data_IF_017590257585
#
_entry.id   IF_017590257585
#
_cell.length_a   1.000
_cell.length_b   1.000
_cell.length_c   1.000
_cell.angle_alpha   90.00
_cell.angle_beta   90.00
_cell.angle_gamma   90.00
#
_symmetry.space_group_name_H-M   'P 1'
#
loop_
_entity.id
_entity.type
_entity.pdbx_description
1 polymer ?
#
# COMPACT_ATOMS: atom_id res chain seq x y z
N UNK A 1 -21.05 -19.47 -4.21
CA UNK A 1 -20.39 -18.36 -3.79
C UNK A 1 -19.35 -19.16 -2.94
N UNK A 2 -18.05 -18.87 -3.48
CA UNK A 2 -16.72 -19.74 -2.83
C UNK A 2 -16.81 -18.96 -1.49
N UNK A 3 -15.97 -19.76 -0.49
CA UNK A 3 -15.59 -19.19 0.81
C UNK A 3 -14.37 -18.95 1.24
N UNK A 4 -13.52 -18.45 1.67
CA UNK A 4 -12.34 -18.39 2.77
C UNK A 4 -12.91 -17.96 4.14
N UNK A 5 -12.50 -19.32 5.02
CA UNK A 5 -12.47 -19.30 6.39
C UNK A 5 -11.15 -18.61 7.29
N UNK A 6 -10.95 -17.44 7.65
CA UNK A 6 -9.86 -17.21 8.36
C UNK A 6 -9.62 -17.77 9.67
N UNK A 7 -8.61 -18.84 9.69
CA UNK A 7 -8.21 -19.93 10.85
C UNK A 7 -6.88 -18.98 11.77
N UNK A 8 -6.32 -18.06 11.76
CA UNK A 8 -5.54 -17.02 11.83
C UNK A 8 -5.37 -16.19 11.34
N UNK A 9 -5.19 -14.50 12.03
CA UNK A 9 -5.05 -13.22 11.72
C UNK A 9 -4.17 -12.56 12.78
N UNK A 10 -3.80 -11.37 12.35
CA UNK A 10 -3.35 -10.44 12.94
C UNK A 10 -3.88 -8.64 12.82
N UNK A 11 -4.06 -7.43 13.63
CA UNK A 11 -4.52 -6.64 13.26
C UNK A 11 -3.90 -6.07 12.56
N UNK A 12 -2.98 -6.41 11.63
CA UNK A 12 -2.56 -5.58 10.68
C UNK A 12 -2.78 -6.93 9.30
N UNK A 13 -3.83 -7.51 9.16
CA UNK A 13 -4.47 -8.23 8.23
C UNK A 13 -5.83 -7.33 7.51
N UNK A 14 -5.78 -6.78 6.97
CA UNK A 14 -7.20 -5.73 6.76
C UNK A 14 -7.79 -5.99 5.31
N UNK A 15 -9.27 -6.07 5.25
CA UNK A 15 -9.63 -5.81 3.70
C UNK A 15 -9.26 -4.27 3.11
N UNK A 16 -8.79 -3.66 1.84
CA UNK A 16 -8.68 -2.98 1.33
C UNK A 16 -9.08 -3.02 -0.09
N UNK A 17 -9.58 -1.56 -0.87
CA UNK A 17 -9.50 -1.68 -1.70
C UNK A 17 -9.21 -0.40 -2.50
N UNK A 18 -9.57 0.51 -3.46
CA UNK A 18 -9.02 1.82 -3.76
C UNK A 18 -9.18 2.99 -2.75
N UNK A 19 -10.11 2.73 -1.83
CA UNK A 19 -9.91 4.02 -0.72
C UNK A 19 -11.43 4.43 -0.98
N UNK A 20 -11.50 5.53 -0.17
CA UNK A 20 -13.15 6.91 -0.49
C UNK A 20 -12.94 7.60 -0.92
N UNK A 21 -13.29 7.90 -2.11
CA UNK A 21 -12.97 9.37 -3.16
C UNK A 21 -13.82 10.02 -2.90
N UNK A 22 -13.78 11.45 -2.71
CA UNK A 22 -14.86 12.29 -2.89
C UNK A 22 -15.45 12.80 -1.35
N UNK A 23 -14.89 12.19 -0.58
CA UNK A 23 -15.40 12.42 0.80
C UNK A 23 -14.28 13.40 2.09
N UNK A 24 -13.27 13.84 1.63
CA UNK A 24 -12.53 14.13 2.20
C UNK A 24 -12.77 15.90 2.78
N UNK A 25 -13.78 16.56 2.24
CA UNK A 25 -14.22 17.26 2.40
C UNK A 25 -15.35 17.08 4.02
N UNK A 26 -15.73 16.29 4.14
CA UNK A 26 -16.69 15.92 4.73
C UNK A 26 -15.26 15.58 6.58
N UNK A 27 -14.20 15.91 6.42
CA UNK A 27 -13.26 15.47 7.61
C UNK A 27 -13.05 13.95 7.47
N UNK A 28 -13.69 12.81 6.37
CA UNK A 28 -13.52 11.39 6.27
C UNK A 28 -12.28 11.17 5.43
N UNK A 29 -11.86 10.34 6.31
CA UNK A 29 -10.15 9.66 5.81
C UNK A 29 -10.49 9.10 4.69
N UNK A 30 -9.64 9.14 3.82
CA UNK A 30 -9.82 7.80 2.60
C UNK A 30 -9.57 6.57 2.46
N UNK A 31 -8.62 5.89 3.61
CA UNK A 31 -8.28 4.60 3.67
C UNK A 31 -7.72 4.06 2.17
N UNK A 32 -7.66 2.86 1.93
CA UNK A 32 -7.41 2.35 0.52
C UNK A 32 -5.87 0.94 1.01
N UNK A 33 -5.55 -0.02 -0.37
CA UNK A 33 -4.40 -0.36 0.38
C UNK A 33 -3.12 0.64 0.30
N UNK A 34 -1.74 0.54 1.18
CA UNK A 34 -1.06 0.68 1.25
C UNK A 34 -0.39 0.96 -0.08
N UNK A 35 -0.27 -0.43 -0.84
CA UNK A 35 0.47 -0.81 -1.80
C UNK A 35 -0.03 -1.05 -2.75
N UNK A 36 -0.62 0.47 -3.10
CA UNK A 36 -2.13 0.35 -4.71
C UNK A 36 -1.68 0.19 -5.62
N UNK A 37 -0.22 -0.05 -6.18
CA UNK A 37 0.29 -1.03 -7.69
C UNK A 37 0.63 -2.48 -7.12
N UNK A 38 0.71 -3.36 -5.81
CA UNK A 38 0.73 -4.58 -5.82
C UNK A 38 -0.59 -4.88 -5.52
N UNK A 39 -1.50 -4.51 -4.67
CA UNK A 39 -2.91 -4.86 -5.09
C UNK A 39 -3.84 -4.63 -6.54
N UNK A 40 -2.99 -3.53 -7.12
CA UNK A 40 -3.72 -3.87 -8.90
C UNK A 40 -3.18 -4.85 -9.97
N UNK A 41 -2.18 -5.21 -9.27
CA UNK A 41 -1.09 -6.59 -9.82
C UNK A 41 -1.92 -7.55 -9.39
N UNK A 42 -2.42 -7.78 -8.14
CA UNK A 42 -3.29 -8.93 -7.93
C UNK A 42 -4.74 -9.33 -7.88
N UNK A 43 -5.28 -8.06 -8.39
CA UNK A 43 -6.44 -7.62 -8.96
C UNK A 43 -6.18 -8.07 -10.69
N UNK A 44 -5.40 -7.93 -11.45
CA UNK A 44 -4.54 -8.37 -12.64
C UNK A 44 -4.65 -9.44 -13.18
N UNK A 45 -3.84 -10.33 -12.00
CA UNK A 45 -4.16 -11.51 -12.43
C UNK A 45 -4.76 -12.70 -12.96
N UNK A 46 -6.48 -11.94 -12.48
CA UNK A 46 -7.58 -12.68 -12.06
C UNK A 46 -8.57 -11.64 -12.85
N UNK A 47 -8.03 -10.83 -13.67
CA UNK A 47 -8.54 -10.07 -14.82
C UNK A 47 -9.89 -9.15 -13.85
N UNK A 48 -9.91 -9.04 -12.48
CA UNK A 48 -10.64 -8.83 -11.96
C UNK A 48 -10.01 -6.41 -12.40
N UNK A 49 -11.32 -5.42 -11.74
CA UNK A 49 -10.98 -4.07 -11.91
C UNK A 49 -9.97 -3.80 -11.25
N UNK A 50 -8.81 -2.77 -10.99
CA UNK A 50 -7.90 -2.93 -10.59
C UNK A 50 -8.18 -2.16 -9.15
N UNK A 51 -9.02 -2.07 -8.97
CA UNK A 51 -9.80 -1.62 -7.15
C UNK A 51 -10.41 -2.57 -6.07
N UNK A 52 -10.72 -3.56 -7.30
CA UNK A 52 -11.60 -4.75 -6.52
C UNK A 52 -10.68 -4.75 -5.09
N UNK A 53 -11.96 -5.26 -3.96
CA UNK A 53 -10.91 -5.23 -2.46
C UNK A 53 -10.29 -6.59 -2.85
N UNK A 54 -9.37 -6.28 -2.09
CA UNK A 54 -8.70 -7.37 -1.64
C UNK A 54 -8.06 -7.60 0.24
N UNK A 55 -7.37 -8.68 0.59
CA UNK A 55 -6.97 -8.95 2.12
C UNK A 55 -5.13 -8.35 1.90
N UNK A 56 -4.89 -6.98 2.64
CA UNK A 56 -3.82 -6.90 3.07
C UNK A 56 -3.10 -7.58 3.75
N UNK A 57 -2.32 -7.67 3.22
CA UNK A 57 -1.28 -8.96 4.88
C UNK A 57 0.08 -8.21 4.79
N UNK A 58 -0.10 -7.53 6.13
CA UNK A 58 1.20 -6.68 6.26
C UNK A 58 1.89 -7.45 7.46
N UNK A 59 3.51 -7.86 7.27
CA UNK A 59 4.13 -8.47 8.28
C UNK A 59 3.55 -10.28 8.27
N UNK A 60 3.28 -10.59 7.57
CA UNK A 60 2.38 -12.36 7.86
C UNK A 60 1.33 -11.99 8.88
N UNK A 61 1.54 -13.65 9.20
CA UNK A 61 0.46 -14.09 10.59
C UNK A 61 -0.92 -14.44 10.37
N UNK A 62 -1.24 -14.25 8.54
CA UNK A 62 -2.50 -14.77 8.13
C UNK A 62 -2.73 -16.39 7.48
N UNK A 63 -3.68 -16.88 8.14
CA UNK A 63 -3.87 -18.21 7.87
C UNK A 63 -5.32 -18.20 7.45
N UNK A 64 -5.48 -18.68 6.17
CA UNK A 64 -6.91 -19.11 5.76
C UNK A 64 -7.38 -20.54 5.01
N UNK A 65 -8.63 -20.96 4.76
CA UNK A 65 -8.88 -22.50 4.48
C UNK A 65 -10.21 -22.01 3.64
N UNK A 66 -10.04 -22.88 2.39
CA UNK A 66 -11.08 -22.83 1.58
C UNK A 66 -11.83 -23.67 1.78
N UNK A 67 -12.90 -23.10 1.66
CA UNK A 67 -13.95 -23.96 1.82
C UNK A 67 -14.75 -24.47 0.69
N UNK A 68 -14.36 -24.39 -0.14
CA UNK A 68 -14.53 -24.93 -1.92
C UNK A 68 -13.43 -24.52 -2.77
N UNK A 69 -13.32 -25.33 -3.48
CA UNK A 69 -12.26 -24.96 -5.01
C UNK A 69 -12.18 -23.88 -5.49
N UNK A 70 -11.15 -22.94 -5.32
CA UNK A 70 -10.64 -21.95 -5.89
C UNK A 70 -9.53 -21.37 -6.19
N UNK A 71 -9.95 -20.16 -6.91
CA UNK A 71 -8.70 -19.74 -7.59
C UNK A 71 -8.20 -18.15 -7.03
N UNK A 72 -7.40 -17.94 -6.66
CA UNK A 72 -7.04 -16.83 -5.83
C UNK A 72 -5.51 -15.96 -6.71
N UNK A 73 -4.79 -15.22 -6.75
CA UNK A 73 -3.93 -14.31 -6.73
C UNK A 73 -3.04 -13.72 -5.52
N UNK A 74 -2.16 -14.05 -5.49
CA UNK A 74 -0.82 -13.40 -4.82
C UNK A 74 0.38 -12.57 -5.56
N UNK A 75 0.23 -10.93 -4.94
CA UNK A 75 1.14 -10.08 -5.11
C UNK A 75 1.64 -9.50 -3.75
N UNK A 76 2.63 -8.53 -4.45
CA UNK A 76 3.54 -7.82 -3.08
C UNK A 76 4.90 -8.47 -2.53
N UNK A 77 4.91 -8.56 -1.40
CA UNK A 77 5.98 -8.87 -0.56
C UNK A 77 5.55 -10.84 -0.71
N UNK A 78 7.20 -10.96 -0.75
CA UNK A 78 7.17 -12.21 0.20
C UNK A 78 7.42 -12.52 1.20
N UNK A 79 5.66 -12.82 2.21
CA UNK A 79 5.92 -13.01 3.37
C UNK A 79 6.09 -14.56 3.23
N UNK A 80 6.77 -15.21 2.73
CA UNK A 80 7.02 -16.85 3.26
C UNK A 80 5.94 -17.65 3.19
N UNK A 81 4.43 -17.28 1.76
CA UNK A 81 3.43 -17.91 1.70
C UNK A 81 3.24 -19.49 1.82
N UNK A 82 2.70 -20.44 2.28
CA UNK A 82 2.76 -21.77 1.96
C UNK A 82 1.16 -22.20 1.23
N UNK A 83 1.15 -23.15 0.56
CA UNK A 83 -0.27 -23.77 0.77
C UNK A 83 -0.06 -25.63 1.55
N UNK A 84 -0.68 -26.03 2.40
CA UNK A 84 -0.25 -27.30 3.29
C UNK A 84 1.12 -27.34 3.77
N UNK A 85 1.79 -26.11 3.54
CA UNK A 85 3.19 -26.10 3.85
C UNK A 85 4.23 -25.97 2.82
N UNK A 86 3.44 -26.18 1.50
CA UNK A 86 4.67 -26.33 0.00
C UNK A 86 4.62 -24.96 -0.13
N UNK A 87 5.93 -23.66 -0.12
CA UNK A 87 6.40 -22.24 -0.86
C UNK A 87 5.55 -22.54 -2.19
N UNK A 88 4.49 -20.94 -1.50
CA UNK A 88 4.26 -20.34 -2.82
C UNK A 88 4.71 -18.66 -2.97
N UNK A 89 5.37 -19.13 -4.11
CA UNK A 89 5.69 -17.05 -4.83
C UNK A 89 5.03 -16.43 -5.04
N UNK A 90 4.87 -15.05 -4.64
CA UNK A 90 3.89 -13.93 -5.08
C UNK A 90 4.03 -13.82 -6.74
N UNK A 91 3.11 -13.20 -7.24
CA UNK A 91 3.69 -12.47 -8.63
C UNK A 91 2.59 -13.72 -9.44
N UNK A 92 1.80 -14.38 -9.06
CA UNK A 92 0.56 -15.32 -9.37
C UNK A 92 -0.79 -15.57 -9.02
N UNK A 93 -1.39 -16.26 -9.72
CA UNK A 93 -2.79 -16.99 -9.83
C UNK A 93 -2.57 -18.17 -9.51
N UNK A 94 -3.43 -18.96 -8.38
CA UNK A 94 -2.98 -20.21 -7.95
C UNK A 94 -4.86 -20.96 -7.28
N UNK A 95 -4.28 -22.13 -8.21
CA UNK A 95 -5.89 -22.88 -7.17
C UNK A 95 -5.12 -23.05 -5.99
N UNK A 96 -6.42 -23.21 -4.91
CA UNK A 96 -6.76 -23.88 -3.86
C UNK A 96 -7.58 -24.33 -3.66
N UNK A 97 -7.53 -25.78 -3.37
CA UNK A 97 -8.48 -26.91 -2.82
C UNK A 97 -9.12 -26.91 -1.79
N UNK A 98 -10.34 -27.31 -1.77
CA UNK A 98 -11.56 -27.07 -0.50
C UNK A 98 -10.54 -28.14 0.50
N UNK A 99 -10.62 -27.49 1.58
CA UNK A 99 -9.71 -27.76 2.72
C UNK A 99 -8.51 -27.44 2.64
N UNK A 100 -7.76 -27.14 1.69
CA UNK A 100 -6.37 -26.33 1.77
C UNK A 100 -6.36 -24.91 2.48
N UNK A 101 -5.41 -25.36 3.08
CA UNK A 101 -4.68 -23.58 4.37
C UNK A 101 -3.38 -23.09 3.31
N UNK A 102 -3.54 -21.81 3.29
CA UNK A 102 -3.10 -20.75 2.66
C UNK A 102 -2.50 -20.12 3.97
N UNK A 103 -1.05 -19.73 4.35
CA UNK A 103 -0.48 -19.32 5.51
C UNK A 103 0.65 -18.36 5.07
N UNK A 104 0.48 -17.45 5.37
CA UNK A 104 1.89 -16.77 5.48
C UNK A 104 2.25 -16.05 6.88
N UNK A 105 3.66 -16.58 6.98
CA UNK A 105 4.77 -16.50 8.10
C UNK A 105 5.15 -15.27 8.18
N UNK A 106 6.67 -14.68 7.62
CA UNK A 106 7.08 -13.55 8.11
C UNK A 106 7.83 -12.99 6.45
N UNK A 107 8.01 -11.44 6.98
CA UNK A 107 9.01 -11.36 5.93
C UNK A 107 10.00 -11.96 5.01
N UNK A 108 10.54 -12.41 3.67
CA UNK A 108 11.33 -12.75 3.35
C UNK A 108 11.78 -11.19 2.13
N UNK A 109 10.72 -10.47 1.74
CA UNK A 109 11.23 -9.27 0.58
C UNK A 109 10.23 -8.44 0.98
N UNK A 110 9.64 -7.43 1.07
CA UNK A 110 8.95 -6.48 1.28
C UNK A 110 8.16 -6.69 2.68
N UNK A 111 7.21 -5.71 2.62
CA UNK A 111 6.16 -5.84 4.25
C UNK A 111 4.72 -6.07 3.56
N UNK A 112 4.55 -5.69 2.50
CA UNK A 112 2.92 -6.02 2.42
C UNK A 112 2.58 -7.00 1.05
N UNK A 113 1.77 -8.02 1.38
CA UNK A 113 1.01 -9.01 0.49
C UNK A 113 -0.38 -8.71 0.50
N UNK A 114 -0.70 -8.86 -0.80
CA UNK A 114 -2.07 -8.64 -1.36
C UNK A 114 -3.18 -9.68 -2.00
N UNK A 115 -3.35 -10.64 -1.10
CA UNK A 115 -4.38 -11.82 -1.12
C UNK A 115 -5.54 -11.31 -2.13
N UNK A 116 -5.99 -11.54 -3.46
CA UNK A 116 -7.38 -11.50 -4.56
C UNK A 116 -7.97 -12.26 -4.28
N UNK A 117 -9.47 -12.33 -4.28
CA UNK A 117 -10.18 -13.00 -5.14
C UNK A 117 -10.93 -12.85 -6.17
N UNK A 118 -11.38 -13.53 -7.30
CA UNK A 118 -12.37 -13.60 -8.50
C UNK A 118 -13.30 -12.23 -8.38
N UNK A 119 -13.34 -11.04 -9.07
CA UNK A 119 -14.23 -10.33 -8.76
C UNK A 119 -14.22 -8.99 -7.67
N UNK A 120 -13.15 -9.75 -6.76
CA UNK A 120 -12.79 -9.22 -5.26
C UNK A 120 -13.69 -9.72 -3.83
N UNK A 121 -13.41 -9.55 -3.24
CA UNK A 121 -14.05 -10.07 -1.63
C UNK A 121 -15.13 -8.82 -1.56
N UNK A 122 -16.25 -9.46 -0.88
CA UNK A 122 -17.31 -8.61 -0.47
C UNK A 122 -17.53 -8.54 0.31
N UNK A 123 -17.45 -6.99 0.69
CA UNK A 123 -18.00 -6.61 1.92
C UNK A 123 -18.73 -5.15 2.51
N UNK A 124 -18.96 -4.96 3.38
CA UNK A 124 -19.92 -3.80 3.39
C UNK A 124 -19.05 -2.42 2.48
N UNK A 125 -20.05 -1.53 1.59
CA UNK A 125 -19.78 -0.50 1.21
C UNK A 125 -19.64 1.00 2.65
N UNK A 126 -18.85 1.36 2.99
CA UNK A 126 -19.17 2.75 3.87
C UNK A 126 -18.50 3.88 3.07
N UNK A 127 -19.35 4.92 2.30
CA UNK A 127 -19.05 5.92 1.53
C UNK A 127 -18.04 5.49 0.60
N UNK A 128 -18.72 4.27 -0.22
CA UNK A 128 -18.25 4.18 -1.44
C UNK A 128 -17.13 3.28 -1.09
N UNK A 129 -16.89 2.69 -0.39
CA UNK A 129 -15.50 1.95 -0.29
C UNK A 129 -15.42 0.80 0.85
N UNK A 130 -15.06 -0.14 0.91
CA UNK A 130 -14.86 -1.41 1.66
C UNK A 130 -13.62 -0.73 2.60
N UNK A 131 -12.56 -0.24 2.59
CA UNK A 131 -11.01 -0.18 2.88
C UNK A 131 -11.29 0.07 4.07
N UNK A 132 -10.66 -0.55 5.60
CA UNK A 132 -10.73 -0.59 6.52
C UNK A 132 -9.79 0.27 7.17
N UNK A 133 -10.49 1.48 7.63
CA UNK A 133 -10.15 2.39 8.72
C UNK A 133 -9.81 2.09 9.98
N UNK A 134 -9.45 1.43 10.95
CA UNK A 134 -9.59 0.99 12.40
C UNK A 134 -10.04 2.04 13.12
N UNK A 135 -9.14 3.81 12.77
CA UNK A 135 -9.11 4.78 14.04
C UNK A 135 -10.62 5.37 13.52
N UNK A 136 -10.87 5.40 12.73
CA UNK A 136 -12.42 5.80 12.01
C UNK A 136 -13.89 4.93 12.47
N UNK A 137 -13.61 4.01 12.39
CA UNK A 137 -14.60 2.46 12.21
C UNK A 137 -15.28 2.71 10.89
N UNK A 138 -14.28 2.61 10.18
CA UNK A 138 -14.67 2.85 9.06
C UNK A 138 -14.48 1.63 7.77
N UNK A 139 -15.20 0.97 7.35
CA UNK A 139 -14.92 -0.38 6.36
C UNK A 139 -14.72 -1.24 7.06
N UNK A 140 -14.28 -2.19 6.30
CA UNK A 140 -13.77 -4.03 6.85
C UNK A 140 -14.82 -5.07 6.59
N UNK A 141 -14.64 -6.18 7.15
CA UNK A 141 -15.47 -7.03 6.96
C UNK A 141 -16.71 -7.00 7.79
N UNK A 142 -16.89 -6.27 8.37
CA UNK A 142 -18.13 -5.44 9.17
C UNK A 142 -18.96 -4.35 8.89
N UNK A 143 -17.86 -3.85 8.45
CA UNK A 143 -18.62 -2.04 7.78
C UNK A 143 -18.01 -1.30 8.66
N UNK A 144 -17.45 -1.61 10.14
CA UNK A 144 -17.30 -1.03 11.40
C UNK A 144 -15.64 -0.74 11.40
N UNK A 145 -14.70 -0.79 10.75
CA UNK A 145 -13.78 -0.83 10.83
C UNK A 145 -12.56 -1.76 11.84
N UNK A 146 -12.73 -2.60 11.66
CA UNK A 146 -11.74 -3.69 12.61
C UNK A 146 -11.07 -4.33 11.21
N UNK A 147 -10.11 -5.25 11.64
CA UNK A 147 -9.35 -5.88 11.00
C UNK A 147 -9.62 -7.47 10.66
N UNK A 148 -9.30 -8.05 10.11
CA UNK A 148 -9.64 -9.92 9.93
C UNK A 148 -9.50 -10.05 11.11
N UNK A 149 -10.46 -11.47 11.91
CA UNK A 149 -10.16 -12.04 13.09
C UNK A 149 -10.79 -13.47 12.81
N UNK A 150 -10.02 -14.61 13.19
CA UNK A 150 -10.12 -16.08 13.35
C UNK A 150 -11.71 -16.31 13.17
N UNK A 151 -12.30 -17.06 12.87
CA UNK A 151 -13.83 -17.26 12.47
C UNK A 151 -14.69 -16.53 11.34
N UNK A 152 -13.90 -15.41 10.90
CA UNK A 152 -14.26 -14.59 10.00
C UNK A 152 -14.18 -15.82 8.71
N UNK A 153 -15.88 -15.62 7.75
CA UNK A 153 -15.87 -16.06 6.49
C UNK A 153 -16.15 -14.75 5.68
N UNK A 154 -14.81 -14.58 4.41
CA UNK A 154 -14.89 -14.34 3.12
C UNK A 154 -15.54 -14.76 2.08
N UNK A 155 -16.22 -13.99 1.19
CA UNK A 155 -17.00 -14.42 0.04
C UNK A 155 -17.02 -13.79 -1.31
N UNK A 156 -16.72 -14.51 -1.63
CA UNK A 156 -16.68 -13.37 -3.42
C UNK A 156 -17.88 -14.29 -4.86
N UNK A 157 -17.91 -13.34 -5.38
CA UNK A 157 -18.90 -14.29 -6.28
C UNK A 157 -18.54 -14.46 -7.91
N UNK A 158 -17.15 -14.09 -8.37
CA UNK A 158 -16.03 -14.01 -9.43
C UNK A 158 -16.32 -15.50 -9.97
N UNK A 159 -15.80 -15.87 -11.13
CA UNK A 159 -15.35 -16.99 -11.49
C UNK A 159 -13.52 -16.65 -12.40
N UNK A 160 -12.62 -17.47 -11.39
CA UNK A 160 -11.22 -17.59 -12.27
C UNK A 160 -10.93 -17.16 -13.68
N UNK A 161 -10.44 -17.22 -14.11
CA UNK A 161 -10.45 -17.81 -16.23
C UNK A 161 -8.89 -18.27 -15.76
N UNK A 162 -7.97 -18.39 -17.04
CA UNK A 162 -6.55 -19.35 -16.63
C UNK A 162 -6.08 -18.65 -15.69
N UNK A 163 -5.43 -19.22 -15.36
CA UNK A 163 -3.88 -19.42 -14.23
C UNK A 163 -2.78 -18.08 -15.06
N UNK A 164 -2.51 -17.32 -14.47
CA UNK A 164 -1.40 -16.01 -15.05
C UNK A 164 -0.30 -15.93 -14.41
N UNK A 165 1.16 -15.28 -14.84
CA UNK A 165 1.97 -15.25 -13.94
C UNK A 165 2.27 -13.67 -14.04
N UNK A 166 2.65 -12.91 -13.56
CA UNK A 166 3.50 -11.84 -14.04
C UNK A 166 5.30 -11.83 -14.61
N UNK A 167 4.98 -11.33 -15.30
CA UNK A 167 6.90 -11.69 -15.71
C UNK A 167 7.88 -10.96 -14.74
N UNK A 168 8.90 -12.00 -14.73
CA UNK A 168 9.93 -11.36 -13.62
C UNK A 168 10.31 -9.82 -13.96
N UNK A 169 10.28 -9.34 -15.09
CA UNK A 169 10.66 -8.09 -15.47
C UNK A 169 9.95 -6.78 -15.24
N UNK A 170 8.60 -7.46 -15.38
CA UNK A 170 7.78 -6.60 -14.47
C UNK A 170 7.40 -6.69 -12.94
N UNK A 171 7.93 -6.80 -12.52
CA UNK A 171 7.83 -7.52 -11.03
C UNK A 171 8.68 -6.14 -10.53
N UNK A 172 7.68 -5.68 -9.19
CA UNK A 172 8.71 -4.51 -8.58
C UNK A 172 9.53 -5.38 -7.95
N UNK A 173 10.73 -4.55 -7.57
CA UNK A 173 12.39 -5.26 -7.10
C UNK A 173 11.96 -4.04 -6.03
N UNK A 174 11.44 -5.12 -4.59
CA UNK A 174 11.67 -4.62 -3.04
C UNK A 174 13.14 -4.18 -2.77
N UNK A 175 13.89 -3.50 -2.83
CA UNK A 175 15.07 -2.89 -2.37
C UNK A 175 15.72 -2.37 -1.30
N UNK A 176 16.47 -2.80 -0.19
CA UNK A 176 17.08 -1.88 0.42
C UNK A 176 17.33 -0.55 -0.36
N UNK A 177 16.46 0.47 0.93
CA UNK A 177 17.23 1.97 0.68
C UNK A 177 16.38 2.70 -0.87
N UNK A 178 15.27 2.22 -0.87
CA UNK A 178 14.96 2.69 -2.64
C UNK A 178 14.94 4.24 -2.48
N UNK A 179 15.04 4.62 -3.43
CA UNK A 179 14.25 6.49 -3.87
C UNK A 179 13.19 6.51 -3.91
N UNK A 180 12.87 7.33 -3.36
CA UNK A 180 11.38 8.16 -2.92
C UNK A 180 11.25 9.61 -4.07
N UNK A 181 10.72 9.60 -4.85
CA UNK A 181 10.57 10.54 -5.20
C UNK A 181 9.58 11.43 -5.01
N UNK A 182 10.02 13.06 -4.38
CA UNK A 182 9.34 13.89 -3.92
C UNK A 182 8.67 14.56 -5.08
N UNK A 183 7.57 15.66 -5.47
CA UNK A 183 7.25 16.57 -5.56
C UNK A 183 7.23 17.51 -4.60
N UNK A 184 7.79 18.55 -5.47
CA UNK A 184 8.40 20.07 -3.99
C UNK A 184 6.93 20.60 -3.75
N UNK A 185 6.83 20.70 -2.40
CA UNK A 185 5.92 21.84 -1.99
C UNK A 185 5.86 23.22 -1.52
N UNK A 186 4.61 23.91 -2.13
CA UNK A 186 4.82 25.48 -1.99
C UNK A 186 5.26 25.90 -0.48
N UNK A 187 5.79 25.38 0.15
CA UNK A 187 6.73 25.53 1.67
C UNK A 187 8.29 25.15 1.63
N UNK A 188 8.68 24.71 0.30
CA UNK A 188 9.82 24.41 0.52
C UNK A 188 10.96 25.42 0.87
N UNK A 189 10.59 26.38 0.34
CA UNK A 189 11.20 27.50 0.19
C UNK A 189 11.86 28.32 1.45
N UNK A 190 10.77 28.13 2.49
CA UNK A 190 10.81 28.01 3.94
C UNK A 190 11.84 27.89 4.11
N UNK A 191 11.98 26.11 3.91
CA UNK A 191 13.17 25.54 5.08
C UNK A 191 14.20 26.45 4.76
N UNK A 192 15.45 26.18 5.64
CA UNK A 192 16.88 26.62 5.29
C UNK A 192 17.49 25.67 4.25
N UNK A 193 18.68 26.60 3.57
CA UNK A 193 19.31 25.96 2.73
C UNK A 193 20.54 24.42 3.14
N UNK A 194 20.94 24.13 4.11
CA UNK A 194 21.28 23.15 4.63
C UNK A 194 20.17 21.82 5.06
N UNK A 195 18.84 22.64 5.34
CA UNK A 195 17.77 22.00 5.74
C UNK A 195 17.34 21.11 3.96
N UNK A 196 17.03 22.22 3.04
CA UNK A 196 16.77 21.42 1.62
C UNK A 196 17.75 20.42 1.07
N UNK A 197 19.00 20.87 1.65
CA UNK A 197 20.51 19.85 1.12
C UNK A 197 20.32 18.53 2.10
N UNK A 198 20.03 18.55 3.12
CA UNK A 198 20.24 17.21 3.88
C UNK A 198 18.20 16.37 3.38
N UNK A 199 17.52 17.05 3.14
CA UNK A 199 16.55 16.74 2.73
C UNK A 199 16.61 15.85 1.54
N UNK A 200 17.65 16.23 0.74
CA UNK A 200 17.68 14.97 -0.51
C UNK A 200 18.89 14.75 -0.83
N UNK A 201 19.42 14.62 0.05
CA UNK A 201 21.24 14.56 -0.13
C UNK A 201 21.79 13.49 1.31
N UNK A 202 20.67 13.70 2.54
CA UNK A 202 20.79 12.03 3.37
C UNK A 202 19.98 10.86 3.40
N UNK A 203 20.47 9.92 4.27
CA UNK A 203 19.95 8.94 4.10
C UNK A 203 18.73 8.78 5.61
N UNK A 204 17.54 8.22 4.99
CA UNK A 204 16.56 8.75 6.40
C UNK A 204 15.79 7.20 6.78
N UNK A 205 15.98 7.18 7.95
CA UNK A 205 15.89 5.68 8.58
C UNK A 205 14.39 5.79 8.71
N UNK A 206 13.18 4.70 8.52
CA UNK A 206 11.98 4.50 8.81
C UNK A 206 11.61 4.21 10.51
N UNK A 207 11.28 5.46 11.23
CA UNK A 207 10.77 5.17 12.73
C UNK A 207 9.95 3.40 12.75
N UNK A 208 10.16 2.77 14.00
CA UNK A 208 9.56 1.59 14.63
C UNK A 208 8.33 2.01 14.63
N UNK A 209 7.80 2.93 14.85
CA UNK A 209 6.57 3.86 15.20
C UNK A 209 5.51 3.66 13.45
N UNK A 210 5.68 3.05 12.49
CA UNK A 210 5.09 3.61 11.54
C UNK A 210 3.59 2.69 11.79
N UNK A 211 2.84 3.46 11.38
CA UNK A 211 1.36 2.71 11.21
C UNK A 211 0.91 3.65 9.53
N UNK A 212 -0.36 3.17 9.08
CA UNK A 212 -1.32 3.43 7.79
C UNK A 212 -1.46 4.95 8.23
N UNK A 213 -2.01 6.02 9.28
CA UNK A 213 -1.55 6.98 9.38
C UNK A 213 -0.34 7.87 9.02
N UNK A 214 0.93 7.79 9.05
CA UNK A 214 1.95 8.11 8.73
C UNK A 214 3.40 7.32 9.27
N UNK A 215 4.87 7.48 8.12
CA UNK A 215 5.54 6.96 8.52
C UNK A 215 6.85 7.86 8.88
N UNK A 216 7.21 7.95 10.47
CA UNK A 216 8.23 9.10 10.73
C UNK A 216 9.89 8.80 9.80
N UNK A 217 10.37 9.62 9.56
CA UNK A 217 12.01 9.01 9.18
C UNK A 217 12.56 9.90 10.23
N UNK A 218 13.43 9.21 10.46
CA UNK A 218 15.10 9.74 11.42
C UNK A 218 15.81 10.06 10.30
N UNK A 219 16.54 11.37 10.76
CA UNK A 219 17.77 11.76 9.97
C UNK A 219 17.94 13.15 10.58
N UNK A 220 18.85 13.89 9.91
CA UNK A 220 19.15 15.38 10.37
C UNK A 220 18.17 16.33 10.53
N UNK A 221 17.55 16.95 11.61
CA UNK A 221 16.94 17.74 11.72
C UNK A 221 16.40 19.09 10.90
N UNK A 222 15.41 18.94 10.06
CA UNK A 222 15.17 20.10 9.27
C UNK A 222 14.51 20.81 9.87
N UNK A 223 14.67 22.54 9.58
CA UNK A 223 15.02 24.06 10.34
C UNK A 223 13.40 24.57 9.26
N UNK A 224 12.50 24.54 9.47
CA UNK A 224 11.78 25.83 8.93
C UNK A 224 11.56 26.87 9.54
N UNK A 225 12.00 28.30 8.94
CA UNK A 225 11.79 29.42 9.08
C UNK A 225 10.85 30.32 8.48
N UNK A 226 9.72 29.61 7.98
CA UNK A 226 8.70 30.51 7.33
C UNK A 226 7.47 31.00 8.98
N UNK A 227 6.30 31.61 8.60
CA UNK A 227 5.50 31.63 9.40
C UNK A 227 4.37 31.17 9.83
N UNK A 228 4.15 30.60 11.33
CA UNK A 228 3.45 29.76 11.28
C UNK A 228 2.14 29.44 10.25
N UNK A 229 1.48 27.64 10.41
CA UNK A 229 0.49 28.33 9.31
C UNK A 229 -0.36 27.50 9.82
N UNK A 230 -1.85 28.21 9.02
CA UNK A 230 -3.01 27.82 8.97
C UNK A 230 -3.13 26.73 8.70
N UNK A 231 -4.02 25.56 9.27
CA UNK A 231 -4.46 24.25 8.49
C UNK A 231 -4.87 24.26 7.46
N UNK A 232 -4.23 23.02 6.58
CA UNK A 232 -4.66 23.29 5.27
C UNK A 232 -4.75 21.62 4.54
N UNK A 233 -5.78 21.61 3.39
CA UNK A 233 -5.83 19.58 3.26
C UNK A 233 -4.33 19.87 2.69
N UNK A 234 -4.40 18.01 3.23
CA UNK A 234 -3.16 17.33 3.19
C UNK A 234 -3.28 16.06 2.10
N UNK A 235 -2.47 16.42 0.59
CA UNK A 235 -2.49 14.94 0.21
C UNK A 235 -2.04 13.99 0.45
N UNK A 236 -2.36 12.61 -0.49
CA UNK A 236 -1.86 11.61 -0.01
C UNK A 236 -0.43 11.82 -0.14
N UNK A 237 0.99 11.10 0.70
CA UNK A 237 1.89 11.31 0.30
C UNK A 237 3.08 12.73 0.93
N UNK A 238 2.13 13.56 1.08
CA UNK A 238 2.60 15.35 2.12
C UNK A 238 3.79 14.01 3.28
N UNK A 239 4.79 15.00 2.70
CA UNK A 239 6.11 15.21 3.76
C UNK A 239 5.87 16.40 4.57
N UNK A 240 5.14 16.03 6.08
CA UNK A 240 5.08 16.96 7.06
C UNK A 240 6.63 17.08 7.91
N UNK A 241 7.07 18.29 8.40
CA UNK A 241 7.94 18.29 9.31
C UNK A 241 7.70 19.09 10.46
N UNK A 242 7.43 18.06 11.71
CA UNK A 242 6.90 19.19 12.76
C UNK A 242 8.08 19.69 13.36
N UNK A 243 7.72 20.76 14.70
CA UNK A 243 9.10 21.48 15.34
C UNK A 243 10.56 20.44 15.32
N UNK A 244 10.18 19.45 15.70
CA UNK A 244 11.83 18.33 15.74
C UNK A 244 12.27 18.11 14.75
N UNK A 245 11.72 18.40 13.36
CA UNK A 245 12.63 18.59 12.35
C UNK A 245 12.63 17.30 11.61
N UNK A 246 11.66 16.34 12.27
CA UNK A 246 11.65 15.23 11.64
C UNK A 246 10.35 14.78 10.77
N UNK A 247 10.64 14.60 9.18
CA UNK A 247 9.63 14.91 8.55
C UNK A 247 9.01 13.26 8.80
N UNK A 248 7.49 13.49 8.52
CA UNK A 248 6.61 12.34 8.34
C UNK A 248 5.71 12.62 7.10
N UNK A 249 6.02 11.05 6.18
CA UNK A 249 5.58 10.71 5.32
C UNK A 249 3.98 10.85 5.90
N UNK A 250 2.88 11.32 5.38
CA UNK A 250 1.52 11.01 5.34
C UNK A 250 1.00 9.86 4.48
N UNK A 251 0.44 8.86 5.02
CA UNK A 251 0.08 7.59 4.54
C UNK A 251 -1.88 7.59 3.86
N UNK A 252 -2.37 6.36 3.81
CA UNK A 252 -3.88 6.11 3.50
C UNK A 252 -4.73 6.78 4.43
N UNK A 253 -4.31 6.59 5.72
CA UNK A 253 -5.66 6.64 6.83
C UNK A 253 -5.10 8.43 7.71
N UNK A 254 -4.29 8.78 6.91
CA UNK A 254 -3.68 10.11 7.23
C UNK A 254 -5.10 11.29 7.52
N UNK A 255 -5.05 12.33 8.85
CA UNK A 255 -6.23 13.27 8.44
C UNK A 255 -6.50 13.76 7.39
N UNK A 256 -7.18 14.54 7.27
CA UNK A 256 -7.75 15.37 6.26
C UNK A 256 -7.12 16.71 6.09
N UNK A 257 -6.86 17.88 7.43
CA UNK A 257 -6.24 19.15 7.24
C UNK A 257 -4.59 18.28 8.41
N UNK A 258 -3.95 19.53 8.37
CA UNK A 258 -3.02 19.87 9.20
C UNK A 258 -2.30 21.15 8.53
N UNK A 259 -1.37 21.54 9.88
CA UNK A 259 -0.80 22.45 9.85
C UNK A 259 0.76 22.61 10.18
N UNK A 260 1.71 21.68 9.97
CA UNK A 260 3.23 21.59 9.59
C UNK A 260 3.35 22.08 8.27
N UNK A 261 4.44 22.39 8.32
CA UNK A 261 5.01 22.67 6.84
C UNK A 261 5.09 21.36 6.19
N UNK A 262 5.29 21.34 5.00
CA UNK A 262 5.27 20.24 3.75
C UNK A 262 6.87 20.60 3.10
N UNK A 263 8.09 19.46 2.96
CA UNK A 263 8.38 19.89 1.87
C UNK A 263 8.37 19.50 0.71
N UNK A 264 7.08 18.59 0.77
CA UNK A 264 6.25 18.41 -0.70
C UNK A 264 5.32 16.85 -0.84
N UNK A 265 5.32 16.21 -1.41
CA UNK A 265 4.39 14.76 -1.68
C UNK A 265 5.15 13.99 -2.32
N UNK A 266 5.69 12.52 -1.78
CA UNK A 266 5.38 11.54 -2.23
C UNK A 266 4.82 11.31 -3.52
N UNK A 267 5.56 10.48 -4.73
CA UNK A 267 4.42 10.39 -6.04
C UNK A 267 4.01 9.19 -5.95
N UNK A 268 2.70 8.76 -6.34
CA UNK A 268 2.05 7.33 -6.29
C UNK A 268 2.96 6.46 -6.43
N UNK A 269 3.93 6.60 -7.38
CA UNK A 269 5.01 4.91 -7.06
C UNK A 269 5.64 5.08 -6.34
N UNK A 270 6.73 6.40 -5.78
CA UNK A 270 6.98 6.59 -4.37
C UNK A 270 6.97 5.60 -3.08
N UNK A 271 5.47 6.25 -2.67
CA UNK A 271 4.30 5.42 -1.95
C UNK A 271 4.20 4.17 -1.86
N UNK A 272 3.92 3.23 -3.05
CA UNK A 272 4.12 1.89 -3.17
C UNK A 272 5.38 1.38 -2.35
N UNK A 273 6.40 2.01 -3.08
CA UNK A 273 8.24 1.42 -2.87
C UNK A 273 7.98 1.90 -0.78
N UNK A 274 7.47 2.89 -0.72
CA UNK A 274 7.46 3.48 0.65
C UNK A 274 6.99 2.21 1.40
N UNK A 275 5.85 1.82 1.26
CA UNK A 275 4.68 0.63 2.08
C UNK A 275 5.40 -0.16 2.07
N UNK A 276 6.15 -0.67 1.16
CA UNK A 276 6.96 -2.00 1.29
C UNK A 276 8.64 -2.05 2.04
N UNK A 277 8.81 -0.96 2.42
CA UNK A 277 10.02 -1.23 3.51
C UNK A 277 9.36 -1.46 5.21
N UNK A 278 10.56 -2.03 5.64
CA UNK A 278 10.63 -2.58 7.24
C UNK A 278 10.90 -1.61 7.79
N UNK A 279 10.66 -1.41 8.97
CA UNK A 279 10.58 -0.42 9.91
C UNK A 279 12.24 -0.76 10.50
N UNK A 280 13.07 0.60 10.65
CA UNK A 280 14.22 0.32 10.79
C UNK A 280 15.55 0.27 8.91
N UNK A 281 14.27 0.16 8.22
CA UNK A 281 15.58 0.33 6.97
C UNK A 281 15.10 1.61 6.18
N UNK A 282 16.65 2.01 5.35
CA UNK A 282 16.79 3.18 4.93
C UNK A 282 16.15 3.63 3.93
N UNK A 283 16.07 5.01 3.22
CA UNK A 283 15.27 5.69 2.35
C UNK A 283 16.08 6.88 1.87
N UNK A 284 15.89 7.48 0.60
CA UNK A 284 16.54 8.72 -0.17
C UNK A 284 15.57 9.46 -0.55
N UNK A 285 15.52 10.47 -0.67
CA UNK A 285 14.27 11.63 -0.97
C UNK A 285 15.24 12.00 -2.36
N UNK A 286 14.19 12.04 -3.28
CA UNK A 286 14.63 12.37 -4.70
C UNK A 286 13.50 13.63 -5.65
N UNK A 287 13.85 14.92 -5.47
CA UNK A 287 12.94 15.81 -5.75
C UNK A 287 13.06 15.43 -7.24
N UNK A 288 11.62 15.61 -7.96
CA UNK A 288 11.22 15.46 -9.55
C UNK A 288 10.08 16.40 -10.05
N UNK A 289 9.73 16.91 -10.93
CA UNK A 289 9.07 17.96 -11.36
C UNK A 289 7.33 17.44 -11.26
N UNK A 290 6.47 17.93 -11.52
CA UNK A 290 5.11 17.82 -11.57
C UNK A 290 4.97 16.80 -12.53
N UNK A 291 5.48 17.00 -13.87
CA UNK A 291 5.27 16.66 -15.09
C UNK A 291 5.64 15.28 -15.21
N UNK A 292 7.27 15.25 -14.73
CA UNK A 292 8.11 14.16 -14.34
C UNK A 292 7.12 13.12 -13.54
N UNK A 293 6.51 12.90 -12.64
CA UNK A 293 5.84 12.08 -11.43
C UNK A 293 4.39 11.59 -12.60
N UNK A 294 4.16 12.53 -13.63
CA UNK A 294 2.96 12.43 -14.00
C UNK A 294 3.33 11.21 -15.58
N UNK A 295 4.22 11.54 -16.07
CA UNK A 295 4.49 10.24 -17.21
C UNK A 295 5.14 9.59 -16.56
N UNK A 296 5.65 8.86 -15.43
CA UNK A 296 6.16 7.52 -14.78
C UNK A 296 4.94 7.44 -14.09
N UNK A 297 3.18 7.87 -13.64
CA UNK A 297 2.06 7.50 -13.06
C UNK A 297 1.52 6.90 -14.37
N UNK A 298 1.37 7.63 -15.45
CA UNK A 298 0.89 7.15 -17.00
C UNK A 298 1.39 6.06 -17.51
N UNK A 299 3.11 5.99 -17.54
CA UNK A 299 3.48 4.86 -18.18
C UNK A 299 3.24 3.62 -17.01
N UNK A 300 3.21 3.57 -16.07
CA UNK A 300 2.65 2.68 -15.08
C UNK A 300 1.45 1.82 -15.82
N UNK A 301 0.43 3.16 -15.43
CA UNK A 301 -1.08 2.66 -16.01
C UNK A 301 -1.26 2.02 -17.21
N UNK A 302 -0.61 2.48 -18.07
CA UNK A 302 -0.35 1.68 -19.48
C UNK A 302 0.40 0.07 -19.24
N UNK A 303 1.01 0.35 -18.78
CA UNK A 303 1.78 -1.17 -18.15
C UNK A 303 0.50 -2.44 -18.10
N UNK A 304 -0.20 -1.67 -16.90
CA UNK A 304 -1.15 -2.27 -16.26
C UNK A 304 -2.31 -3.06 -17.23
N UNK A 305 -2.59 -1.52 -17.98
CA UNK A 305 -3.44 -2.42 -19.52
C UNK A 305 -3.12 -3.57 -20.00
N UNK A 306 -1.99 -3.46 -20.56
CA UNK A 306 -1.07 -4.12 -21.36
C UNK A 306 0.10 -4.55 -21.35
N UNK A 307 0.29 -5.42 -20.08
CA UNK A 307 1.37 -6.07 -19.62
C UNK A 307 2.33 -6.58 -20.66
N UNK A 308 3.14 -6.10 -21.63
CA UNK A 308 4.00 -6.70 -22.40
C UNK A 308 5.83 -6.78 -21.62
N UNK A 309 6.21 -7.78 -21.54
CA UNK A 309 7.56 -7.56 -21.23
C UNK A 309 8.21 -6.33 -22.58
N UNK A 310 9.17 -5.65 -21.84
CA UNK A 310 9.86 -4.89 -23.07
C UNK A 310 10.54 -5.63 -23.76
N UNK A 311 9.97 -4.85 -25.09
CA UNK A 311 10.78 -5.84 -26.32
C UNK A 311 12.27 -5.17 -26.03
N UNK A 312 13.38 -5.86 -25.92
CA UNK A 312 14.46 -5.14 -26.27
C UNK A 312 14.59 -4.20 -27.00
N UNK A 313 15.02 -3.09 -26.86
CA UNK A 313 14.92 -1.68 -28.03
C UNK A 313 15.68 -2.24 -28.69
N UNK A 314 15.72 -2.47 -30.15
CA UNK A 314 16.59 -2.06 -31.19
C UNK A 314 17.82 -0.98 -31.02
#
# INVERSE_FOLDING_TARGET
>A
MSHLLIQASTPLCLLQDAGRFGVRHLGVTQGGAADWLSMAWANWLLGNAPDAAVIEVTLGGLSVVAKADCTLALAGADLAATIDGQPLKPWRSFALKQGQTLAFTLPLSGARAYLAAPAGFVAPQVLGSCSTVAREQLGGPDGFGRGLVAGDELTYTGHAGQLRELSYELQPVFSANPALDVVLGAQMGAFSGQSTFDAFNSAWTLDTRADRMGIRLLGPALVYQGAPMISEGIPLGAIQVPPDGQPIVLLNDRQTIGGYPRLGALTPLALARLAQCLPGEGVHMRPITQDGAQREHVAFMQRLKSPSPRGRGD
#
